data_IF_289929681372
#
_entry.id   IF_289929681372
#
_cell.length_a   1.000
_cell.length_b   1.000
_cell.length_c   1.000
_cell.angle_alpha   90.00
_cell.angle_beta   90.00
_cell.angle_gamma   90.00
#
_symmetry.space_group_name_H-M   'P 1'
#
loop_
_entity.id
_entity.type
_entity.pdbx_description
1 polymer ?
#
# COMPACT_ATOMS: atom_id res chain seq x y z
N UNK A 1 -30.35 12.64 17.03
CA UNK A 1 -29.08 12.11 17.36
C UNK A 1 -28.61 11.49 16.30
N UNK A 2 -27.99 11.87 15.58
CA UNK A 2 -26.94 11.74 14.62
C UNK A 2 -25.40 12.12 14.24
N UNK A 3 -24.53 13.06 16.05
CA UNK A 3 -23.87 13.40 16.11
C UNK A 3 -22.42 12.52 16.01
N UNK A 4 -22.97 10.75 16.58
CA UNK A 4 -21.78 9.92 16.44
C UNK A 4 -21.03 9.30 15.64
N UNK A 5 -21.84 9.42 14.34
CA UNK A 5 -21.13 8.51 13.42
C UNK A 5 -19.84 9.03 12.40
N UNK A 6 -20.64 10.49 12.58
CA UNK A 6 -19.17 11.60 11.79
C UNK A 6 -18.46 11.92 12.34
N UNK A 7 -18.51 11.66 13.40
CA UNK A 7 -17.07 11.56 14.86
C UNK A 7 -15.88 10.71 14.76
N UNK A 8 -16.23 9.30 14.81
CA UNK A 8 -15.01 8.14 14.30
C UNK A 8 -14.83 8.25 12.78
N UNK A 9 -15.38 8.86 11.90
CA UNK A 9 -15.12 8.64 10.56
C UNK A 9 -13.57 10.01 10.22
N UNK A 10 -13.62 10.43 11.17
CA UNK A 10 -12.62 11.67 11.78
C UNK A 10 -11.12 11.04 12.08
N UNK A 11 -11.38 9.92 12.84
CA UNK A 11 -10.06 9.73 13.71
C UNK A 11 -9.45 8.84 13.28
N UNK A 12 -9.79 8.11 11.88
CA UNK A 12 -8.85 7.31 11.09
C UNK A 12 -8.53 7.93 9.67
N UNK A 13 -8.63 9.39 9.80
CA UNK A 13 -7.48 10.50 8.60
C UNK A 13 -6.41 10.62 9.10
N UNK A 14 -5.29 10.66 8.45
CA UNK A 14 -4.61 11.78 8.65
C UNK A 14 -4.75 12.90 8.44
N UNK A 15 -3.71 13.85 9.00
CA UNK A 15 -4.19 15.09 9.04
C UNK A 15 -4.23 15.63 7.68
N UNK A 16 -3.63 15.10 6.71
CA UNK A 16 -3.70 15.48 5.46
C UNK A 16 -5.13 15.66 4.60
N UNK A 17 -5.48 14.59 5.19
CA UNK A 17 -6.61 14.28 4.44
C UNK A 17 -7.97 14.70 4.97
N UNK A 18 -7.62 14.98 6.46
CA UNK A 18 -8.82 15.92 6.45
C UNK A 18 -8.74 17.32 6.46
N UNK A 19 -7.77 17.77 5.17
CA UNK A 19 -8.35 18.72 4.30
C UNK A 19 -9.04 19.19 3.47
N UNK A 20 -10.13 20.32 3.92
CA UNK A 20 -11.37 20.44 2.84
C UNK A 20 -10.66 20.44 1.28
N UNK A 21 -9.66 20.41 0.64
CA UNK A 21 -8.13 20.11 -0.73
C UNK A 21 -7.82 19.33 -0.65
N UNK A 22 -7.82 18.31 -0.17
CA UNK A 22 -7.76 17.05 -0.20
C UNK A 22 -7.86 16.34 -1.15
N UNK A 23 -7.05 16.08 -2.44
CA UNK A 23 -7.78 14.89 -3.65
C UNK A 23 -7.10 14.06 -3.24
N UNK A 24 -7.41 12.55 -3.86
CA UNK A 24 -6.49 11.39 -3.94
C UNK A 24 -5.62 11.46 -4.62
N UNK A 25 -4.70 11.12 -4.87
CA UNK A 25 -3.44 11.74 -5.80
C UNK A 25 -3.16 9.76 -6.19
N UNK A 26 -3.37 10.10 -7.54
CA UNK A 26 -3.39 8.48 -8.27
C UNK A 26 -2.27 9.35 -9.20
N UNK A 27 -0.86 8.87 -8.60
CA UNK A 27 0.40 9.23 -9.33
C UNK A 27 1.02 8.19 -10.40
N UNK A 28 1.07 8.43 -11.41
CA UNK A 28 1.46 7.22 -12.43
C UNK A 28 2.31 6.62 -11.87
N UNK A 29 2.84 5.30 -12.00
CA UNK A 29 4.05 4.62 -11.45
C UNK A 29 5.18 5.23 -12.12
N UNK A 30 5.47 5.66 -13.65
CA UNK A 30 6.50 6.11 -13.95
C UNK A 30 7.18 7.11 -12.90
N UNK A 31 6.27 8.14 -12.30
CA UNK A 31 6.77 9.35 -11.90
C UNK A 31 7.41 9.14 -10.24
N UNK A 32 8.52 10.04 -10.08
CA UNK A 32 9.05 10.01 -8.86
C UNK A 32 7.98 10.19 -7.62
N UNK A 33 8.26 9.75 -6.47
CA UNK A 33 7.41 10.21 -5.30
C UNK A 33 7.48 11.50 -4.60
N UNK A 34 6.78 12.03 -4.87
CA UNK A 34 7.21 13.14 -3.41
C UNK A 34 7.35 13.00 -1.62
N UNK A 35 8.19 13.56 -1.42
CA UNK A 35 8.15 13.27 -0.31
C UNK A 35 7.14 13.87 0.71
N UNK A 36 6.58 13.47 1.97
CA UNK A 36 4.99 13.64 2.70
C UNK A 36 4.02 14.07 1.91
N UNK A 37 4.10 13.16 0.85
CA UNK A 37 2.49 12.96 0.10
C UNK A 37 1.74 11.09 0.34
N UNK A 38 0.62 11.48 -0.01
CA UNK A 38 -0.26 10.72 0.30
C UNK A 38 -0.71 9.76 -1.18
N UNK A 39 -0.73 8.62 -1.58
CA UNK A 39 -0.56 8.43 -2.85
C UNK A 39 -1.51 7.22 -2.71
N UNK A 40 -2.64 7.17 -3.89
CA UNK A 40 -3.33 5.52 -4.05
C UNK A 40 -2.33 4.71 -4.56
N UNK A 41 -2.43 3.63 -4.27
CA UNK A 41 -1.65 2.24 -4.31
C UNK A 41 -2.41 1.26 -4.40
N UNK A 42 -1.66 -0.24 -4.65
CA UNK A 42 -2.28 -1.18 -4.77
C UNK A 42 -1.08 -2.04 -4.02
N UNK A 43 -2.37 -3.34 -3.58
CA UNK A 43 -1.44 -4.82 -3.41
C UNK A 43 -2.47 -6.04 -3.29
N UNK A 44 -1.91 -6.78 -4.02
CA UNK A 44 -2.21 -7.98 -4.80
C UNK A 44 -1.83 -9.26 -3.07
N UNK A 45 -3.22 -9.92 -3.15
CA UNK A 45 -2.90 -10.44 -2.07
C UNK A 45 -3.73 -11.79 -2.25
N UNK A 46 -3.88 -12.99 -1.17
CA UNK A 46 -4.99 -13.71 -0.96
C UNK A 46 -6.12 -13.61 -0.04
N UNK A 47 -7.52 -13.64 -0.47
CA UNK A 47 -8.36 -13.57 0.85
C UNK A 47 -8.19 -13.95 2.11
N UNK A 48 -7.46 -14.77 2.70
CA UNK A 48 -7.22 -14.96 3.99
C UNK A 48 -6.22 -13.79 4.82
N UNK A 49 -5.57 -13.37 3.46
CA UNK A 49 -4.66 -12.28 3.37
C UNK A 49 -4.82 -10.86 4.08
N UNK A 50 -5.93 -10.75 2.81
CA UNK A 50 -6.87 -9.80 3.10
C UNK A 50 -7.64 -9.26 4.17
N UNK A 51 -8.13 -10.50 4.71
CA UNK A 51 -9.06 -10.71 5.99
C UNK A 51 -8.43 -10.08 7.17
N UNK A 52 -7.18 -10.90 7.05
CA UNK A 52 -6.13 -10.35 8.06
C UNK A 52 -5.48 -8.94 8.22
N UNK A 53 -5.47 -8.51 7.02
CA UNK A 53 -5.17 -6.91 6.70
C UNK A 53 -5.86 -5.94 7.49
N UNK A 54 -7.51 -6.51 6.76
CA UNK A 54 -8.58 -5.65 7.42
C UNK A 54 -8.63 -5.20 8.23
N UNK A 55 -8.64 -6.46 9.38
CA UNK A 55 -8.58 -6.34 10.72
C UNK A 55 -7.71 -5.88 11.56
N UNK A 56 -6.16 -6.31 11.05
CA UNK A 56 -5.50 -6.01 12.18
C UNK A 56 -4.38 -5.21 11.60
N UNK A 57 -4.35 -4.71 10.34
CA UNK A 57 -3.39 -3.38 9.65
C UNK A 57 -2.61 -4.82 9.08
N UNK A 58 -1.24 -4.06 8.54
CA UNK A 58 -0.50 -4.43 7.66
C UNK A 58 0.66 -5.22 8.68
N UNK A 59 1.43 -6.27 7.86
CA UNK A 59 3.00 -6.09 8.80
C UNK A 59 3.85 -6.28 7.62
N UNK A 60 5.17 -6.14 8.40
CA UNK A 60 6.13 -6.11 7.35
C UNK A 60 6.42 -7.77 6.88
N UNK A 61 6.77 -7.73 5.67
CA UNK A 61 7.99 -8.83 5.23
C UNK A 61 8.78 -9.22 5.98
N UNK A 62 9.71 -9.69 6.38
CA UNK A 62 10.75 -9.92 7.23
C UNK A 62 12.21 -10.10 6.67
N UNK A 63 12.16 -9.94 5.02
CA UNK A 63 12.81 -9.48 4.24
C UNK A 63 12.65 -9.03 2.61
N UNK A 64 12.92 -8.85 1.84
CA UNK A 64 12.82 -8.59 0.04
C UNK A 64 13.69 -7.87 -0.40
N UNK A 65 13.81 -7.45 -2.18
CA UNK A 65 14.49 -6.70 -2.08
C UNK A 65 15.03 -5.73 -1.72
N UNK A 66 14.60 -4.79 -1.05
CA UNK A 66 14.66 -3.96 -0.20
C UNK A 66 14.77 -3.88 1.20
N UNK A 67 14.83 -4.73 0.92
CA UNK A 67 15.01 -5.37 3.22
C UNK A 67 13.53 -5.58 3.54
N UNK A 68 13.13 -5.63 4.82
CA UNK A 68 12.18 -5.89 5.91
C UNK A 68 10.82 -4.46 5.18
N UNK A 69 10.18 -4.33 4.99
CA UNK A 69 8.48 -3.53 4.75
C UNK A 69 7.71 -4.01 4.38
N UNK A 70 6.71 -3.11 3.88
CA UNK A 70 5.52 -3.75 3.08
C UNK A 70 5.53 -3.26 1.82
N UNK A 71 5.37 -4.36 0.99
CA UNK A 71 5.41 -4.03 -0.46
C UNK A 71 4.17 -3.38 -1.19
N UNK A 72 4.11 -2.28 -1.94
CA UNK A 72 2.98 -1.72 -2.59
C UNK A 72 3.44 -1.26 -3.94
N UNK A 73 2.23 -1.31 -4.69
CA UNK A 73 2.74 -0.61 -6.09
C UNK A 73 1.75 0.16 -6.86
N UNK A 74 2.09 1.69 -7.37
CA UNK A 74 0.95 2.07 -8.26
C UNK A 74 0.61 1.79 -9.25
N UNK A 75 1.14 0.60 -9.78
CA UNK A 75 0.45 0.22 -10.70
C UNK A 75 -0.49 -0.53 -10.45
N UNK A 76 -1.57 -0.79 -10.75
CA UNK A 76 -2.78 -1.63 -10.44
C UNK A 76 -2.53 -3.22 -11.37
N UNK A 77 -1.85 -3.24 -12.37
CA UNK A 77 -1.86 -4.38 -13.35
C UNK A 77 -0.91 -5.33 -12.48
N UNK A 78 0.21 -4.35 -12.15
CA UNK A 78 1.35 -5.32 -11.23
C UNK A 78 0.77 -5.95 -10.24
N UNK A 79 -0.19 -5.11 -8.77
CA UNK A 79 -0.88 -5.77 -8.17
C UNK A 79 -1.63 -7.21 -8.20
N UNK A 80 -1.80 -6.91 -9.80
CA UNK A 80 -2.60 -8.26 -10.04
C UNK A 80 -2.53 -9.32 -10.54
N UNK A 81 -0.79 -9.19 -10.41
CA UNK A 81 -0.43 -10.39 -10.61
C UNK A 81 -0.10 -10.87 -9.17
N UNK A 82 -0.36 -10.82 -7.87
CA UNK A 82 -0.34 -11.26 -6.83
C UNK A 82 -1.62 -12.15 -6.08
N UNK A 83 -1.76 -13.11 -5.79
CA UNK A 83 -0.66 -14.39 -5.62
C UNK A 83 -0.12 -15.20 -7.10
N UNK A 84 1.24 -15.25 -7.42
CA UNK A 84 1.72 -15.72 -8.29
C UNK A 84 1.16 -17.09 -8.72
N UNK A 85 0.84 -17.93 -7.49
CA UNK A 85 0.46 -19.46 -7.82
C UNK A 85 -1.07 -19.74 -8.76
N UNK A 86 -1.91 -19.19 -7.64
CA UNK A 86 -3.50 -19.13 -7.88
C UNK A 86 -4.11 -17.90 -7.63
N UNK A 87 -4.79 -17.04 -8.78
CA UNK A 87 -5.66 -16.33 -8.70
C UNK A 87 -6.95 -16.69 -8.24
N UNK A 88 -7.38 -17.63 -8.08
CA UNK A 88 -8.66 -18.22 -8.02
C UNK A 88 -9.09 -17.31 -6.61
N UNK A 89 -8.18 -17.40 -6.14
CA UNK A 89 -8.19 -16.45 -4.38
C UNK A 89 -7.51 -14.95 -4.10
N UNK A 90 -7.26 -14.54 -5.81
CA UNK A 90 -6.72 -13.21 -5.67
C UNK A 90 -7.89 -12.10 -5.23
N UNK A 91 -7.11 -11.37 -4.36
CA UNK A 91 -7.77 -9.93 -3.66
C UNK A 91 -6.50 -8.71 -4.54
N UNK A 92 -7.04 -7.74 -4.77
CA UNK A 92 -6.38 -6.61 -4.79
C UNK A 92 -7.02 -5.34 -3.86
N UNK A 93 -6.81 -4.65 -3.23
CA UNK A 93 -6.79 -3.99 -2.20
C UNK A 93 -5.92 -2.88 -2.88
N UNK A 94 -7.20 -1.62 -2.39
CA UNK A 94 -6.43 -0.37 -3.18
C UNK A 94 -6.42 0.71 -1.51
N UNK A 95 -5.46 1.44 -1.47
CA UNK A 95 -4.59 1.61 -0.51
C UNK A 95 -4.25 3.28 -0.59
N UNK A 96 -4.47 4.20 0.50
CA UNK A 96 -3.67 5.53 0.95
C UNK A 96 -2.61 4.81 1.31
N UNK A 97 -1.22 5.46 1.08
CA UNK A 97 -0.16 5.21 1.32
C UNK A 97 0.46 6.59 1.40
N UNK A 98 1.18 6.89 3.10
CA UNK A 98 1.77 8.33 3.32
C UNK A 98 3.20 8.00 2.95
N UNK A 99 3.60 8.12 2.22
CA UNK A 99 5.52 7.94 1.41
C UNK A 99 6.58 8.66 2.29
N UNK A 100 5.84 9.18 3.27
CA UNK A 100 7.03 10.26 4.48
C UNK A 100 8.34 10.59 3.67
N UNK A 101 9.01 10.56 3.91
CA UNK A 101 10.78 10.48 3.16
C UNK A 101 11.13 9.43 1.99
N UNK A 102 11.10 9.79 0.82
CA UNK A 102 11.23 8.57 0.21
C UNK A 102 12.89 8.86 -0.58
N UNK A 103 13.01 7.47 -0.47
CA UNK A 103 14.73 6.82 -1.13
C UNK A 103 14.40 6.31 -2.35
N UNK A 104 14.96 7.04 -3.53
CA UNK A 104 14.82 6.21 -5.07
C UNK A 104 16.12 5.06 -4.92
N UNK A 105 15.73 4.04 -4.93
CA UNK A 105 16.59 2.54 -5.28
C UNK A 105 16.59 1.97 -6.68
N UNK A 106 17.44 2.24 -7.41
CA UNK A 106 17.62 2.44 -8.83
C UNK A 106 18.71 1.64 -9.27
N UNK A 107 19.58 0.78 -8.86
CA UNK A 107 20.47 -0.64 -9.01
C UNK A 107 20.86 -1.43 -7.78
N UNK A 108 20.91 -2.59 -8.54
CA UNK A 108 21.61 -3.66 -7.26
C UNK A 108 22.95 -3.32 -7.09
N UNK A 109 22.67 -3.98 -5.92
CA UNK A 109 23.94 -3.29 -4.40
C UNK A 109 23.61 -1.76 -4.30
N UNK A 110 22.58 -1.19 -4.54
CA UNK A 110 22.86 0.08 -4.09
C UNK A 110 23.10 0.57 -2.57
N UNK A 111 23.64 1.21 -2.36
CA UNK A 111 24.54 1.37 -0.63
C UNK A 111 23.53 1.34 0.86
N UNK A 112 22.15 1.92 -0.08
CA UNK A 112 20.97 1.82 1.09
C UNK A 112 19.62 0.50 0.46
N UNK A 113 20.20 -0.24 -0.38
CA UNK A 113 18.79 -1.10 -0.80
C UNK A 113 18.42 -1.92 0.27
N UNK A 114 18.88 -2.31 1.37
CA UNK A 114 17.88 -2.62 2.22
C UNK A 114 18.19 -2.15 3.50
N UNK A 115 18.80 -0.81 4.09
CA UNK A 115 19.27 0.15 5.37
C UNK A 115 18.70 1.23 5.33
N UNK A 116 17.94 2.03 3.94
CA UNK A 116 17.28 3.19 4.10
C UNK A 116 16.64 3.81 5.09
N UNK A 117 16.14 2.49 6.08
CA UNK A 117 15.04 3.00 6.74
C UNK A 117 16.11 3.53 8.26
N UNK A 118 17.08 3.05 8.60
CA UNK A 118 18.07 3.45 9.54
C UNK A 118 18.71 4.40 8.98
N UNK A 119 18.44 5.06 7.99
CA UNK A 119 18.89 6.31 7.35
C UNK A 119 17.65 7.68 7.48
N UNK A 120 16.77 7.24 7.73
CA UNK A 120 15.54 7.94 8.24
C UNK A 120 14.34 8.09 7.42
N UNK A 121 14.51 7.52 6.34
CA UNK A 121 13.51 7.39 4.95
C UNK A 121 12.38 6.40 5.41
N UNK A 122 10.98 7.09 5.45
CA UNK A 122 9.74 6.08 5.12
C UNK A 122 9.35 5.40 4.24
N UNK A 123 10.10 5.13 2.98
CA UNK A 123 9.87 4.67 1.82
C UNK A 123 10.94 4.73 1.01
N UNK A 124 11.28 2.82 0.62
CA UNK A 124 12.36 2.84 -0.27
C UNK A 124 11.16 2.90 -2.00
N UNK A 125 11.41 3.25 -3.08
CA UNK A 125 10.99 3.84 -4.17
C UNK A 125 11.83 2.80 -5.31
N UNK A 126 12.14 2.22 -6.21
CA UNK A 126 12.41 1.62 -7.21
C UNK A 126 11.78 1.59 -8.43
N UNK A 127 12.18 2.93 -9.42
CA UNK A 127 11.57 3.06 -10.90
C UNK A 127 11.31 1.77 -11.51
N UNK A 128 10.39 2.58 -12.52
CA UNK A 128 10.49 1.45 -13.87
C UNK A 128 11.81 1.23 -14.62
N UNK A 129 12.47 -0.02 -14.89
CA UNK A 129 12.92 -0.14 -15.93
C UNK A 129 14.32 0.29 -15.73
N UNK A 130 14.56 0.09 -13.89
CA UNK A 130 16.10 0.35 -13.79
C UNK A 130 16.72 -0.53 -13.22
N UNK A 131 16.59 -1.94 -13.96
CA UNK A 131 17.58 -3.58 -13.43
C UNK A 131 17.13 -4.14 -12.47
N UNK A 132 16.38 -3.49 -10.96
CA UNK A 132 16.00 -3.64 -10.30
C UNK A 132 15.13 -4.99 -10.05
N UNK A 133 13.85 -5.66 -10.88
CA UNK A 133 13.10 -6.35 -10.86
C UNK A 133 12.99 -6.90 -12.32
N UNK A 134 12.89 -8.13 -12.41
CA UNK A 134 12.75 -8.54 -13.85
C UNK A 134 11.56 -8.47 -14.36
N UNK A 135 10.70 -7.77 -13.70
CA UNK A 135 9.44 -7.21 -14.80
C UNK A 135 9.71 -5.72 -15.24
N UNK A 136 10.44 -4.93 -14.51
CA UNK A 136 10.93 -3.98 -15.10
C UNK A 136 10.12 -2.66 -14.65
N UNK A 137 8.60 -3.20 -13.75
CA UNK A 137 7.55 -2.59 -13.03
C UNK A 137 8.11 -1.65 -12.13
N UNK A 138 7.75 -0.71 -11.36
CA UNK A 138 8.31 -0.36 -10.18
C UNK A 138 7.27 -0.75 -9.07
N UNK A 139 7.98 -0.44 -7.77
CA UNK A 139 7.90 -0.80 -6.66
C UNK A 139 8.03 -0.10 -5.43
N UNK A 140 7.26 0.23 -4.55
CA UNK A 140 7.59 0.87 -3.18
C UNK A 140 7.58 0.06 -2.08
N UNK A 141 8.26 -0.02 -0.92
CA UNK A 141 8.47 -0.67 0.10
C UNK A 141 8.58 0.42 0.92
N UNK A 142 7.50 0.64 1.88
CA UNK A 142 7.13 1.45 3.24
C UNK A 142 7.52 0.21 4.59
N UNK A 143 8.49 1.30 5.69
CA UNK A 143 8.95 0.72 6.88
C UNK A 143 8.21 0.17 7.51
N UNK A 144 7.14 1.54 8.05
CA UNK A 144 5.78 1.30 8.83
C UNK A 144 4.21 1.18 8.64
N UNK A 145 4.14 -0.05 8.94
CA UNK A 145 2.64 -0.34 8.53
C UNK A 145 1.96 0.30 8.75
N UNK A 146 1.62 1.15 9.88
CA UNK A 146 0.60 2.61 10.17
C UNK A 146 0.90 3.59 9.19
N UNK A 147 1.63 3.45 8.01
CA UNK A 147 1.92 4.48 7.41
C UNK A 147 0.91 4.12 5.50
N UNK A 148 -0.04 3.09 6.17
CA UNK A 148 -1.07 2.37 4.61
C UNK A 148 -2.29 2.02 5.60
N UNK A 149 -2.99 2.35 4.79
CA UNK A 149 -3.93 2.39 4.80
C UNK A 149 -5.16 1.87 4.05
N UNK A 150 -5.85 0.33 4.26
CA UNK A 150 -6.68 0.19 3.04
C UNK A 150 -8.27 0.99 2.72
N UNK A 151 -8.18 1.12 1.68
CA UNK A 151 -9.72 1.95 1.99
C UNK A 151 -10.71 1.75 1.06
N UNK A 152 -10.35 0.53 -0.39
CA UNK A 152 -10.96 -0.35 -0.85
C UNK A 152 -10.92 -1.80 -1.37
N UNK A 153 -11.80 -2.29 -1.67
CA UNK A 153 -11.86 -3.73 -2.16
C UNK A 153 -11.87 -3.51 -4.15
N UNK A 154 -10.73 -3.46 -4.39
CA UNK A 154 -11.12 -3.80 -6.19
C UNK A 154 -11.35 -4.55 -6.76
N UNK A 155 -10.74 -5.86 -5.97
CA UNK A 155 -10.92 -7.43 -6.93
C UNK A 155 -11.10 -8.01 -5.61
N UNK A 156 -11.72 -9.20 -5.64
CA UNK A 156 -11.92 -10.65 -4.93
C UNK A 156 -12.52 -11.47 -5.37
N UNK A 157 -12.62 -12.72 -5.06
CA UNK A 157 -13.71 -14.19 -5.54
C UNK A 157 -14.80 -13.68 -5.21
N UNK A 158 -16.13 -13.83 -6.69
CA UNK A 158 -16.75 -13.17 -6.18
C UNK A 158 -17.97 -13.83 -4.70
N UNK A 159 -18.02 -15.30 -4.17
CA UNK A 159 -18.15 -15.58 -2.89
C UNK A 159 -17.51 -15.00 -1.63
N UNK A 160 -16.64 -13.96 -2.18
CA UNK A 160 -15.58 -13.38 -0.69
C UNK A 160 -15.66 -11.90 -0.68
N UNK A 161 -15.73 -11.02 -1.77
CA UNK A 161 -16.35 -9.58 -2.02
C UNK A 161 -17.00 -9.01 -1.61
N UNK A 162 -17.99 -9.74 -1.21
CA UNK A 162 -19.26 -9.83 -0.02
C UNK A 162 -18.86 -9.57 1.24
N UNK A 163 -18.16 -10.76 1.94
CA UNK A 163 -17.72 -10.89 3.18
C UNK A 163 -16.74 -9.45 3.73
N UNK A 164 -15.64 -9.99 2.73
CA UNK A 164 -14.44 -8.65 2.64
C UNK A 164 -15.13 -7.46 2.65
N UNK A 165 -15.99 -6.75 1.98
CA UNK A 165 -17.21 -5.14 2.47
C UNK A 165 -17.38 -4.96 3.53
N UNK A 166 -18.32 -6.13 4.34
CA UNK A 166 -18.84 -6.56 5.30
C UNK A 166 -17.62 -6.14 6.17
N UNK A 167 -17.01 -7.47 5.89
CA UNK A 167 -15.49 -7.09 6.98
C UNK A 167 -15.11 -5.58 7.14
N UNK A 168 -14.62 -4.94 6.02
CA UNK A 168 -14.02 -3.42 6.09
C UNK A 168 -14.87 -2.44 6.81
N UNK A 169 -16.21 -2.67 6.23
CA UNK A 169 -17.42 -1.45 7.24
C UNK A 169 -17.00 -1.56 8.51
N UNK A 170 -17.12 -3.14 9.01
CA UNK A 170 -17.30 -3.14 10.93
C UNK A 170 -15.89 -2.98 11.08
N UNK A 171 -14.72 -3.09 10.42
CA UNK A 171 -13.36 -2.66 10.96
C UNK A 171 -12.97 -1.18 11.34
N UNK A 172 -14.26 -0.36 10.53
CA UNK A 172 -14.05 0.85 10.64
C UNK A 172 -15.32 1.61 11.31
N UNK A 173 -15.96 1.16 12.36
CA UNK A 173 -16.86 1.75 13.38
C UNK A 173 -16.46 0.75 14.81
#
# INVERSE_FOLDING_TARGET
MAFGAFHYLLTDLWKEETSPNYTEVSLVSDSKPRNRRIYVMYHGTTVAAAEQIIMNGFRQSPDGMLGRGVYVSRDQEKAARYPLCDQSDQVILKLHVNVGRVKKIDQQDHPMQKTWHDEGYDTAWVPKCCGMVDSGLEEDCVWDPDRIKVVWIVKAPRGHFRKLKELFIKSKK
#
